data_IF_752811037337
#
_entry.id   IF_752811037337
#
_cell.length_a   1.000
_cell.length_b   1.000
_cell.length_c   1.000
_cell.angle_alpha   90.00
_cell.angle_beta   90.00
_cell.angle_gamma   90.00
#
_symmetry.space_group_name_H-M   'P 1'
#
loop_
_entity.id
_entity.type
_entity.pdbx_description
1 polymer ?
#
# COMPACT_ATOMS: atom_id res chain seq x y z
N UNK A 1 -0.99 -10.21 -17.22
CA UNK A 1 -0.96 -9.29 -16.50
C UNK A 1 -1.11 -9.93 -14.88
N UNK A 2 -1.29 -9.64 -13.85
CA UNK A 2 -1.54 -10.42 -12.14
C UNK A 2 -3.20 -9.92 -12.20
N UNK A 3 -4.34 -10.32 -11.88
CA UNK A 3 -5.54 -10.00 -11.88
C UNK A 3 -5.64 -8.59 -10.40
N UNK A 4 -4.48 -9.11 -9.41
CA UNK A 4 -4.61 -8.10 -8.75
C UNK A 4 -3.97 -6.63 -9.16
N UNK A 5 -2.96 -6.62 -9.57
CA UNK A 5 -2.42 -5.59 -9.92
C UNK A 5 -3.38 -4.85 -10.87
N UNK A 6 -4.05 -5.70 -12.18
CA UNK A 6 -5.13 -4.75 -12.54
C UNK A 6 -6.18 -3.68 -12.23
N UNK A 7 -6.31 -4.41 -10.95
CA UNK A 7 -7.33 -3.89 -9.88
C UNK A 7 -6.74 -2.73 -9.59
N UNK A 8 -5.48 -3.02 -8.53
CA UNK A 8 -5.09 -1.72 -8.37
C UNK A 8 -5.00 -0.59 -8.75
N UNK A 9 -4.64 -1.07 -10.40
CA UNK A 9 -4.06 0.26 -11.68
C UNK A 9 -5.80 1.01 -11.59
N UNK A 10 -6.64 0.15 -11.85
CA UNK A 10 -7.89 0.65 -12.40
C UNK A 10 -8.54 1.62 -11.14
N UNK A 11 -8.64 1.42 -10.03
CA UNK A 11 -8.65 1.67 -8.79
C UNK A 11 -7.80 2.93 -8.33
N UNK A 12 -6.79 3.28 -8.97
CA UNK A 12 -5.65 3.88 -8.68
C UNK A 12 -6.11 5.16 -9.71
N UNK A 13 -6.35 4.91 -10.86
CA UNK A 13 -6.79 5.84 -11.86
C UNK A 13 -8.30 6.38 -11.82
N UNK A 14 -9.19 5.77 -11.14
CA UNK A 14 -10.11 6.14 -10.19
C UNK A 14 -10.11 7.22 -9.18
N UNK A 15 -8.77 7.76 -8.76
CA UNK A 15 -8.14 8.14 -7.64
C UNK A 15 -8.59 7.50 -6.33
N UNK A 16 -8.96 6.21 -6.20
CA UNK A 16 -8.61 5.52 -4.78
C UNK A 16 -8.09 5.58 -3.92
N UNK A 17 -7.94 6.13 -2.91
CA UNK A 17 -6.33 5.64 -1.66
C UNK A 17 -5.98 4.49 -1.81
N UNK A 18 -4.64 4.20 -1.43
CA UNK A 18 -4.28 3.02 -1.07
C UNK A 18 -4.90 2.04 0.10
N UNK A 19 -4.95 2.53 0.66
CA UNK A 19 -5.84 2.00 2.08
C UNK A 19 -7.23 1.81 1.33
N UNK A 20 -8.01 2.36 0.75
CA UNK A 20 -9.24 1.91 0.10
C UNK A 20 -9.39 0.72 -0.84
N UNK A 21 -8.19 0.80 -1.72
CA UNK A 21 -8.06 -0.23 -2.67
C UNK A 21 -7.40 -1.66 -1.92
N UNK A 22 -6.72 -1.67 -0.69
CA UNK A 22 -5.99 -2.95 -0.03
C UNK A 22 -7.14 -3.38 0.76
N UNK A 23 -8.47 -2.34 1.14
CA UNK A 23 -9.80 -2.96 1.76
C UNK A 23 -10.27 -3.29 0.90
N UNK A 24 -10.74 -3.45 -0.43
CA UNK A 24 -11.09 -3.64 -1.35
C UNK A 24 -11.15 -4.77 -1.59
N UNK A 25 -8.94 -5.14 -1.87
CA UNK A 25 -8.50 -6.75 -2.07
C UNK A 25 -8.43 -7.56 -0.91
N UNK A 26 -8.79 -7.22 0.27
CA UNK A 26 -9.32 -8.03 1.46
C UNK A 26 -10.37 -8.48 1.52
N UNK A 27 -11.19 -7.35 1.15
CA UNK A 27 -13.14 -8.02 0.95
C UNK A 27 -12.74 -8.79 0.09
N UNK A 28 -12.62 -9.07 -1.13
CA UNK A 28 -12.46 -9.89 -2.09
C UNK A 28 -11.86 -10.93 -1.94
N UNK A 29 -11.28 -11.60 -0.83
CA UNK A 29 -10.63 -12.88 -0.48
C UNK A 29 -9.65 -13.11 -0.71
N UNK A 30 -8.87 -11.92 -1.38
CA UNK A 30 -7.49 -11.88 -1.76
C UNK A 30 -6.40 -12.16 -0.87
N UNK A 31 -5.44 -12.76 -0.61
CA UNK A 31 -4.46 -13.00 0.20
C UNK A 31 -3.47 -11.85 0.42
N UNK A 32 -3.54 -11.46 1.46
CA UNK A 32 -2.84 -10.14 1.81
C UNK A 32 -1.33 -10.25 1.73
N UNK A 33 -0.64 -11.27 1.70
CA UNK A 33 1.02 -11.60 0.90
C UNK A 33 0.81 -11.06 -0.70
N UNK A 34 -0.51 -11.71 -1.19
CA UNK A 34 -0.26 -11.68 -2.72
C UNK A 34 -0.73 -10.34 -2.78
N UNK A 35 -1.38 -9.78 -2.32
CA UNK A 35 -1.97 -8.09 -2.32
C UNK A 35 -0.96 -7.22 -2.10
N UNK A 36 0.36 -7.21 -0.80
CA UNK A 36 1.22 -6.46 -0.69
C UNK A 36 2.23 -6.73 -1.97
N UNK A 37 2.31 -7.58 -2.53
CA UNK A 37 3.30 -8.00 -3.68
C UNK A 37 2.88 -7.51 -4.64
N UNK A 38 1.76 -6.99 -5.27
CA UNK A 38 1.25 -6.60 -6.10
C UNK A 38 1.22 -5.18 -5.76
N UNK A 39 1.18 -4.29 -5.19
CA UNK A 39 1.25 -2.93 -4.44
C UNK A 39 2.75 -2.70 -4.59
N UNK A 40 3.87 -3.51 -4.65
CA UNK A 40 5.39 -3.14 -4.19
C UNK A 40 5.42 -3.38 -6.17
N UNK A 41 5.07 -4.32 -6.73
CA UNK A 41 5.43 -4.58 -7.98
C UNK A 41 4.75 -3.33 -8.75
N UNK A 42 3.29 -2.73 -8.29
CA UNK A 42 2.63 -1.53 -9.17
C UNK A 42 4.41 -0.14 -8.19
N UNK A 43 4.94 -0.01 -7.26
CA UNK A 43 5.58 0.60 -7.05
C UNK A 43 5.22 1.62 -6.38
N UNK A 44 3.88 1.08 -5.77
CA UNK A 44 3.25 1.01 -4.13
C UNK A 44 4.24 1.36 -2.88
N UNK A 45 4.54 2.02 -1.91
CA UNK A 45 5.28 2.01 -0.92
C UNK A 45 3.91 0.86 0.27
N UNK A 46 4.39 -0.29 0.67
CA UNK A 46 3.70 -1.03 1.57
C UNK A 46 4.24 -1.27 2.79
N UNK A 47 3.60 -1.30 3.86
CA UNK A 47 4.07 -1.53 5.30
C UNK A 47 3.66 -2.49 5.79
N UNK A 48 3.65 -3.48 6.97
CA UNK A 48 3.03 -4.36 7.42
C UNK A 48 4.09 -4.43 8.56
N UNK A 49 2.86 -3.75 9.63
CA UNK A 49 3.59 -3.68 11.07
C UNK A 49 2.45 -4.74 11.59
N UNK A 50 3.13 -5.80 12.57
CA UNK A 50 2.73 -7.36 13.51
C UNK A 50 0.99 -6.89 12.17
N UNK A 51 -0.64 -6.60 12.64
CA UNK A 51 -1.50 -7.01 11.68
C UNK A 51 -1.85 -5.90 11.66
N UNK A 52 -1.07 -4.68 11.41
CA UNK A 52 -1.60 -3.78 10.40
C UNK A 52 -1.19 -3.44 8.89
N UNK A 53 -1.40 -2.89 8.33
CA UNK A 53 -1.13 -2.24 7.15
C UNK A 53 -1.04 -1.17 6.23
N UNK A 54 -0.22 -0.36 6.47
CA UNK A 54 -0.16 1.06 5.74
C UNK A 54 0.67 1.20 4.24
N UNK A 55 -0.31 1.10 3.03
CA UNK A 55 -0.37 1.67 1.64
C UNK A 55 -0.31 3.40 1.79
N UNK A 56 0.59 3.29 0.56
CA UNK A 56 0.88 4.67 0.17
C UNK A 56 -0.28 5.13 -1.03
N UNK A 57 -1.14 6.34 -1.15
CA UNK A 57 -1.83 6.88 -2.30
C UNK A 57 -1.47 6.36 -3.43
N UNK A 58 0.16 5.86 -3.73
CA UNK A 58 0.21 6.24 -4.88
C UNK A 58 1.60 6.05 -4.94
N UNK A 59 2.46 5.60 -6.33
CA UNK A 59 3.30 5.10 -6.46
C UNK A 59 4.27 6.58 -6.20
N UNK A 60 5.42 6.54 -4.87
CA UNK A 60 6.42 7.39 -4.54
C UNK A 60 6.86 7.81 -5.94
N UNK A 61 6.47 8.99 -6.77
CA UNK A 61 7.32 9.53 -7.83
C UNK A 61 9.01 9.38 -8.00
N UNK A 62 9.41 9.53 -6.64
CA UNK A 62 11.00 9.36 -6.47
C UNK A 62 11.22 8.51 -4.96
N UNK A 63 12.42 7.89 -5.13
CA UNK A 63 12.76 7.26 -3.64
C UNK A 63 12.77 8.13 -2.47
N UNK A 64 12.75 9.21 -2.83
CA UNK A 64 12.95 10.74 -1.91
C UNK A 64 11.89 10.57 -0.82
N UNK A 65 11.04 10.64 -1.75
CA UNK A 65 9.46 10.65 -0.96
C UNK A 65 9.28 9.08 0.15
N UNK A 66 9.27 8.01 -0.97
CA UNK A 66 9.42 7.10 -0.08
C UNK A 66 10.49 6.69 1.26
N UNK A 67 11.41 7.35 1.28
CA UNK A 67 12.57 7.10 2.40
C UNK A 67 11.84 7.74 3.38
N UNK A 68 11.33 9.11 2.92
CA UNK A 68 10.88 9.93 4.13
C UNK A 68 9.35 9.60 4.74
N UNK A 69 8.41 8.82 3.85
CA UNK A 69 7.63 8.32 4.44
C UNK A 69 7.24 6.99 5.43
N UNK A 70 8.63 6.08 4.71
CA UNK A 70 9.01 5.13 5.52
C UNK A 70 9.66 5.42 7.62
N UNK A 71 10.51 6.81 6.81
CA UNK A 71 10.71 7.60 7.95
C UNK A 71 9.78 7.96 8.80
N UNK A 72 8.72 8.74 8.30
CA UNK A 72 7.62 9.35 9.08
C UNK A 72 7.00 7.89 9.67
N UNK A 73 6.24 6.98 9.23
CA UNK A 73 5.75 5.47 9.85
C UNK A 73 6.82 5.03 10.91
N UNK A 74 8.58 5.11 10.66
CA UNK A 74 9.10 4.61 11.97
C UNK A 74 9.04 5.63 13.20
N UNK A 75 8.76 6.93 12.97
CA UNK A 75 8.23 8.23 14.02
C UNK A 75 7.08 7.78 14.60
N UNK A 76 5.91 7.52 13.65
CA UNK A 76 4.76 7.35 14.22
C UNK A 76 5.03 5.85 15.39
N UNK A 77 5.71 5.09 15.68
CA UNK A 77 6.02 3.56 16.67
C UNK A 77 6.66 4.55 17.98
N UNK A 78 6.74 6.01 17.95
CA UNK A 78 7.64 6.62 19.00
C UNK A 78 6.24 7.57 19.87
N UNK A 79 5.06 7.48 19.37
CA UNK A 79 4.00 8.36 19.86
C UNK A 79 2.56 7.59 20.58
N UNK A 80 2.83 6.54 21.03
CA UNK A 80 1.94 5.98 21.93
C UNK A 80 2.49 5.02 23.11
N UNK A 81 2.30 6.02 24.13
CA UNK A 81 2.55 5.99 25.37
C UNK A 81 1.39 5.32 25.87
#
# INVERSE_FOLDING_TARGET
MDKIQEIIKAMNEDNRMGVDIMAHLMRSSYKRRETINAFRALGFVVKAIGSRVYVSDGPPATEAKKREWERNIRGLSSILW
#
